data_IF_640725173369
#
_entry.id   IF_640725173369
#
_cell.length_a   1.000
_cell.length_b   1.000
_cell.length_c   1.000
_cell.angle_alpha   90.00
_cell.angle_beta   90.00
_cell.angle_gamma   90.00
#
_symmetry.space_group_name_H-M   'P 1'
#
loop_
_entity.id
_entity.type
_entity.pdbx_description
1 polymer ?
#
# COMPACT_ATOMS: atom_id res chain seq x y z
N UNK A 1 -121.97 -16.28 6.48
CA UNK A 1 -121.78 -15.68 8.06
C UNK A 1 -120.53 -16.80 8.04
N UNK A 2 -119.18 -15.88 7.40
CA UNK A 2 -118.32 -15.34 8.10
C UNK A 2 -118.52 -15.78 9.67
N UNK A 3 -116.70 -16.20 10.20
CA UNK A 3 -116.05 -16.48 11.42
C UNK A 3 -115.10 -16.34 11.34
N UNK A 4 -114.64 -14.90 11.71
CA UNK A 4 -113.40 -14.09 11.84
C UNK A 4 -112.27 -15.18 12.52
N UNK A 5 -111.13 -16.00 12.64
CA UNK A 5 -110.02 -16.18 12.87
C UNK A 5 -109.11 -14.88 13.21
N UNK A 6 -109.36 -14.02 13.83
CA UNK A 6 -108.45 -13.31 14.20
C UNK A 6 -107.16 -13.24 14.97
N UNK A 7 -106.12 -13.16 13.55
CA UNK A 7 -104.79 -13.26 13.95
C UNK A 7 -104.72 -12.96 15.25
N UNK A 8 -104.14 -13.99 16.32
CA UNK A 8 -103.33 -13.82 17.26
C UNK A 8 -101.70 -13.84 16.56
N UNK A 9 -101.22 -12.74 16.28
CA UNK A 9 -99.37 -12.62 16.29
C UNK A 9 -99.03 -12.64 18.07
N UNK A 10 -98.65 -13.81 17.95
CA UNK A 10 -97.62 -14.41 19.13
C UNK A 10 -96.51 -13.47 18.86
N UNK A 11 -96.51 -12.39 19.62
CA UNK A 11 -94.65 -11.97 19.85
C UNK A 11 -94.34 -12.93 20.32
N UNK A 12 -93.58 -14.38 20.09
CA UNK A 12 -92.83 -15.12 20.51
C UNK A 12 -91.22 -14.07 20.70
N UNK A 13 -91.08 -14.26 21.98
CA UNK A 13 -90.08 -14.00 22.90
C UNK A 13 -88.37 -14.40 22.29
N UNK A 14 -87.73 -13.61 21.40
CA UNK A 14 -86.54 -14.02 20.86
C UNK A 14 -85.92 -15.40 21.13
N UNK A 15 -85.28 -15.05 22.58
CA UNK A 15 -84.94 -15.45 23.34
C UNK A 15 -85.05 -17.17 23.80
N UNK A 16 -85.98 -17.37 23.99
CA UNK A 16 -86.68 -18.90 24.35
C UNK A 16 -86.43 -19.80 23.19
N UNK A 17 -86.67 -19.82 22.20
CA UNK A 17 -86.73 -20.26 20.76
C UNK A 17 -85.70 -20.76 20.00
N UNK A 18 -83.86 -20.16 20.34
CA UNK A 18 -83.31 -20.22 19.38
C UNK A 18 -82.23 -20.66 19.73
N UNK A 19 -82.08 -21.68 21.08
CA UNK A 19 -80.56 -22.24 21.04
C UNK A 19 -79.45 -21.99 21.68
N UNK A 20 -78.58 -22.43 21.72
CA UNK A 20 -77.06 -22.49 21.36
C UNK A 20 -77.01 -22.48 20.40
N UNK A 21 -76.01 -21.33 19.83
CA UNK A 21 -75.30 -20.67 18.09
C UNK A 21 -74.65 -22.28 17.66
N UNK A 22 -75.63 -22.35 16.37
CA UNK A 22 -75.46 -23.46 15.45
C UNK A 22 -74.77 -23.20 14.18
N UNK A 23 -73.79 -23.55 13.38
CA UNK A 23 -73.30 -22.99 12.16
C UNK A 23 -74.24 -22.75 11.23
N UNK A 24 -74.13 -21.37 10.60
CA UNK A 24 -74.99 -20.41 9.95
C UNK A 24 -75.46 -21.88 8.64
N UNK A 25 -74.64 -22.51 8.11
CA UNK A 25 -74.38 -23.76 6.71
C UNK A 25 -75.49 -25.24 7.66
N UNK A 26 -75.62 -25.16 8.87
CA UNK A 26 -76.48 -26.35 9.08
C UNK A 26 -77.96 -25.88 9.46
N UNK A 27 -78.44 -27.03 9.09
CA UNK A 27 -80.03 -27.45 10.00
C UNK A 27 -80.86 -26.54 8.46
N UNK A 28 -80.48 -26.07 7.76
CA UNK A 28 -80.74 -25.26 6.30
C UNK A 28 -81.10 -23.81 6.86
N UNK A 29 -80.22 -23.26 7.80
CA UNK A 29 -80.37 -21.91 8.77
C UNK A 29 -79.88 -20.59 7.60
N UNK A 30 -78.93 -20.99 6.48
CA UNK A 30 -78.90 -20.07 5.69
C UNK A 30 -78.33 -18.54 5.92
N UNK A 31 -77.55 -18.52 7.16
CA UNK A 31 -77.36 -17.41 7.74
C UNK A 31 -76.93 -16.39 7.09
N UNK A 32 -76.64 -15.16 6.74
CA UNK A 32 -76.80 -13.84 6.08
C UNK A 32 -76.82 -12.78 7.35
N UNK A 33 -75.19 -11.90 7.03
CA UNK A 33 -75.68 -10.29 7.49
C UNK A 33 -76.70 -9.97 7.07
N UNK A 34 -77.02 -8.87 8.02
CA UNK A 34 -77.75 -7.95 7.22
C UNK A 34 -77.06 -7.00 6.13
N UNK A 35 -77.87 -6.68 5.21
CA UNK A 35 -77.13 -6.17 4.22
C UNK A 35 -76.54 -4.31 4.84
N UNK A 36 -76.95 -4.01 6.03
CA UNK A 36 -76.68 -2.57 6.56
C UNK A 36 -74.92 -2.84 7.46
N UNK A 37 -74.64 -4.15 7.36
CA UNK A 37 -73.17 -4.25 7.59
C UNK A 37 -72.71 -4.13 9.27
N UNK A 38 -73.73 -3.92 10.11
CA UNK A 38 -73.65 -3.29 11.24
C UNK A 38 -74.21 -4.44 12.76
N UNK A 39 -73.98 -5.59 12.26
CA UNK A 39 -74.26 -7.06 12.71
C UNK A 39 -73.42 -7.39 13.45
N UNK A 40 -73.85 -7.87 14.83
CA UNK A 40 -72.28 -8.47 15.41
C UNK A 40 -72.36 -9.94 15.18
N UNK A 41 -73.47 -10.47 14.62
CA UNK A 41 -73.96 -12.06 14.47
C UNK A 41 -74.79 -12.03 13.19
N UNK A 42 -74.05 -13.05 12.24
CA UNK A 42 -75.43 -13.64 11.10
C UNK A 42 -76.36 -14.06 11.98
N UNK A 43 -77.97 -13.67 11.24
CA UNK A 43 -79.00 -14.34 11.29
C UNK A 43 -79.68 -15.43 10.28
N UNK A 44 -80.31 -16.46 10.70
CA UNK A 44 -80.64 -17.56 9.88
C UNK A 44 -81.61 -16.75 9.05
N UNK A 45 -81.76 -16.72 7.85
CA UNK A 45 -82.80 -16.74 6.98
C UNK A 45 -84.13 -18.25 6.28
N UNK A 46 -83.60 -19.06 6.96
CA UNK A 46 -84.52 -20.48 6.55
C UNK A 46 -84.73 -20.72 7.56
N UNK A 47 -84.57 -22.33 8.16
CA UNK A 47 -84.93 -22.85 9.37
C UNK A 47 -84.42 -22.25 10.83
N UNK A 48 -85.21 -21.56 11.68
CA UNK A 48 -84.46 -20.78 12.48
C UNK A 48 -84.75 -18.93 12.22
N UNK A 49 -85.21 -18.69 11.58
CA UNK A 49 -85.53 -17.16 11.13
C UNK A 49 -85.28 -16.31 12.41
N UNK A 50 -84.28 -15.34 12.15
CA UNK A 50 -84.10 -14.66 13.30
C UNK A 50 -82.82 -14.72 14.33
N UNK A 51 -82.62 -16.00 14.14
CA UNK A 51 -81.85 -16.55 15.38
C UNK A 51 -80.22 -16.57 14.74
N UNK A 52 -79.55 -16.11 15.74
CA UNK A 52 -78.15 -15.80 15.45
C UNK A 52 -77.13 -17.49 15.31
N UNK A 53 -76.31 -17.49 14.32
CA UNK A 53 -75.92 -18.72 13.94
C UNK A 53 -74.13 -17.95 14.20
N UNK A 54 -73.05 -19.13 14.06
CA UNK A 54 -72.08 -19.40 13.98
C UNK A 54 -71.74 -19.16 12.63
N UNK A 55 -70.87 -18.05 12.91
CA UNK A 55 -70.39 -18.22 11.03
C UNK A 55 -69.73 -19.15 10.39
N UNK A 56 -69.68 -19.42 8.87
CA UNK A 56 -68.85 -19.91 8.47
C UNK A 56 -67.90 -18.89 7.30
N UNK A 57 -66.88 -19.49 6.46
CA UNK A 57 -66.53 -19.05 5.28
C UNK A 57 -67.20 -18.80 4.52
N UNK A 58 -68.77 -18.90 3.84
CA UNK A 58 -69.31 -18.93 2.79
C UNK A 58 -70.25 -17.87 3.83
N UNK A 59 -70.71 -17.57 5.14
CA UNK A 59 -70.97 -16.23 5.35
C UNK A 59 -70.42 -15.06 5.58
N UNK A 60 -69.29 -14.89 5.29
CA UNK A 60 -68.41 -14.21 6.37
C UNK A 60 -67.72 -13.31 4.70
N UNK A 61 -67.73 -13.74 3.55
CA UNK A 61 -67.42 -13.71 2.05
C UNK A 61 -66.33 -13.76 1.72
N UNK A 62 -65.50 -12.54 1.28
CA UNK A 62 -64.08 -12.04 1.30
C UNK A 62 -63.81 -11.26 2.37
N UNK A 63 -62.45 -11.25 2.65
CA UNK A 63 -61.68 -10.50 3.78
C UNK A 63 -62.27 -8.94 3.73
N UNK A 64 -62.24 -8.44 4.65
CA UNK A 64 -62.08 -6.48 4.56
C UNK A 64 -61.66 -5.87 5.50
N UNK A 65 -60.97 -4.96 5.43
CA UNK A 65 -60.35 -4.37 6.73
C UNK A 65 -60.98 -4.38 8.00
N UNK A 66 -60.12 -4.85 8.92
CA UNK A 66 -60.53 -4.90 10.28
C UNK A 66 -60.93 -4.09 10.67
N UNK A 67 -60.95 -2.71 10.54
CA UNK A 67 -61.31 -1.19 11.05
C UNK A 67 -63.01 -0.72 10.47
N UNK A 68 -63.14 -1.58 8.93
CA UNK A 68 -64.45 -1.50 8.28
C UNK A 68 -65.77 -2.30 9.05
N UNK A 69 -66.60 -0.91 9.05
CA UNK A 69 -68.15 -1.31 10.32
C UNK A 69 -68.39 -1.38 11.46
N UNK A 70 -67.17 -1.35 12.18
CA UNK A 70 -67.03 -2.13 13.48
C UNK A 70 -66.84 -3.27 13.84
N UNK A 71 -65.80 -3.81 13.05
CA UNK A 71 -65.66 -5.17 13.19
C UNK A 71 -64.34 -5.41 14.76
N UNK A 72 -63.19 -4.31 14.86
CA UNK A 72 -62.60 -4.08 15.27
C UNK A 72 -61.79 -5.25 15.47
N UNK A 73 -61.00 -6.19 14.72
CA UNK A 73 -60.38 -7.19 14.26
C UNK A 73 -59.02 -7.58 15.58
N UNK A 74 -59.10 -8.65 15.30
CA UNK A 74 -57.68 -8.72 17.16
C UNK A 74 -57.65 -10.47 16.71
N UNK A 75 -56.13 -10.68 17.33
CA UNK A 75 -55.88 -12.10 17.17
C UNK A 75 -56.21 -13.14 18.33
N UNK A 76 -56.94 -12.29 19.37
CA UNK A 76 -57.94 -13.04 20.18
C UNK A 76 -57.09 -13.94 21.08
N UNK A 77 -55.96 -13.22 21.28
CA UNK A 77 -54.83 -14.69 22.38
C UNK A 77 -54.87 -16.31 21.69
N UNK A 78 -55.40 -16.58 20.34
CA UNK A 78 -55.55 -17.91 19.91
C UNK A 78 -54.01 -18.44 19.23
N UNK A 79 -53.43 -17.71 19.56
CA UNK A 79 -52.01 -17.67 19.07
C UNK A 79 -52.01 -18.81 17.79
N UNK A 80 -50.96 -18.54 17.05
CA UNK A 80 -50.56 -18.91 15.92
C UNK A 80 -51.79 -18.95 14.74
N UNK A 81 -52.76 -17.90 14.38
CA UNK A 81 -53.71 -18.04 13.76
C UNK A 81 -53.12 -16.90 12.44
N UNK A 82 -53.65 -17.51 11.28
CA UNK A 82 -52.92 -16.41 9.84
C UNK A 82 -53.65 -14.81 9.85
N UNK A 83 -55.39 -15.07 10.28
CA UNK A 83 -55.28 -13.88 10.00
C UNK A 83 -56.03 -13.60 11.13
N UNK A 84 -56.74 -12.18 11.57
CA UNK A 84 -57.53 -11.76 12.82
C UNK A 84 -58.47 -12.20 12.49
N UNK A 85 -59.53 -12.19 13.56
CA UNK A 85 -61.34 -12.05 13.22
C UNK A 85 -61.75 -10.85 14.46
N UNK A 86 -62.82 -10.53 13.45
CA UNK A 86 -63.63 -9.39 13.96
C UNK A 86 -64.33 -9.65 15.73
N UNK A 87 -64.13 -8.97 16.70
CA UNK A 87 -64.91 -9.03 17.72
C UNK A 87 -66.48 -8.18 18.07
N UNK A 88 -66.16 -6.66 17.18
CA UNK A 88 -67.62 -6.44 17.23
C UNK A 88 -68.23 -7.16 15.62
N UNK A 89 -69.11 -6.12 14.91
CA UNK A 89 -69.75 -6.43 13.60
C UNK A 89 -68.76 -7.48 12.98
N UNK A 90 -69.73 -8.56 12.51
CA UNK A 90 -69.00 -9.92 12.08
C UNK A 90 -68.23 -10.78 12.56
N UNK A 91 -68.44 -10.82 14.14
CA UNK A 91 -67.78 -11.59 14.82
C UNK A 91 -67.48 -13.06 14.98
N UNK A 92 -65.99 -13.43 14.51
CA UNK A 92 -65.76 -14.82 14.28
C UNK A 92 -65.43 -14.49 12.50
N UNK A 93 -65.85 -13.88 12.03
CA UNK A 93 -65.25 -13.68 10.27
C UNK A 93 -63.70 -13.17 10.34
N UNK A 94 -62.54 -13.74 9.29
CA UNK A 94 -61.79 -13.15 9.12
C UNK A 94 -61.76 -11.54 8.09
N UNK A 95 -60.78 -10.64 8.95
CA UNK A 95 -60.43 -9.52 8.82
C UNK A 95 -58.97 -9.14 7.91
N UNK A 96 -59.12 -8.32 7.08
CA UNK A 96 -57.47 -7.84 6.90
C UNK A 96 -56.97 -6.58 7.97
N UNK A 97 -55.68 -7.20 7.84
CA UNK A 97 -55.24 -6.48 9.06
C UNK A 97 -54.80 -5.10 8.74
N UNK A 98 -54.74 -4.02 9.47
CA UNK A 98 -54.03 -2.90 9.55
C UNK A 98 -52.99 -2.44 10.34
N UNK A 99 -52.16 -1.80 10.39
CA UNK A 99 -50.89 -1.28 11.52
C UNK A 99 -51.50 -1.20 12.66
N UNK A 100 -52.58 -0.75 13.09
CA UNK A 100 -53.80 -0.90 14.78
C UNK A 100 -53.75 -2.02 15.69
N UNK A 101 -54.06 -2.92 14.18
CA UNK A 101 -54.55 -4.57 14.47
C UNK A 101 -53.08 -5.31 15.07
N UNK A 102 -52.07 -4.70 14.50
CA UNK A 102 -50.84 -5.67 14.94
C UNK A 102 -50.11 -4.84 16.23
N UNK A 103 -50.14 -6.01 16.88
CA UNK A 103 -49.45 -5.25 17.95
C UNK A 103 -47.56 -4.96 18.23
N UNK A 104 -47.12 -5.04 19.40
CA UNK A 104 -45.27 -4.57 18.84
C UNK A 104 -44.82 -5.54 18.02
N UNK A 105 -43.94 -5.14 16.98
CA UNK A 105 -43.04 -5.72 16.30
C UNK A 105 -42.44 -6.99 16.80
N UNK A 106 -42.45 -8.52 16.83
CA UNK A 106 -42.08 -9.16 16.75
C UNK A 106 -41.26 -10.29 16.08
N UNK A 107 -40.21 -10.92 16.49
CA UNK A 107 -39.15 -11.73 15.41
C UNK A 107 -39.83 -12.49 14.21
N UNK A 108 -39.69 -12.02 13.28
CA UNK A 108 -40.29 -12.97 12.11
C UNK A 108 -40.23 -14.20 12.14
N UNK A 109 -39.71 -15.15 12.81
CA UNK A 109 -39.34 -15.95 13.16
C UNK A 109 -40.03 -17.02 14.38
N UNK A 110 -40.40 -15.88 15.14
CA UNK A 110 -41.21 -16.27 16.33
C UNK A 110 -43.10 -16.52 15.68
N UNK A 111 -43.58 -17.46 16.39
CA UNK A 111 -45.17 -18.01 16.59
C UNK A 111 -45.58 -18.58 15.03
N UNK A 112 -44.49 -18.86 14.41
CA UNK A 112 -45.18 -19.52 12.61
C UNK A 112 -45.31 -17.96 11.99
N UNK A 113 -44.65 -17.17 12.25
CA UNK A 113 -44.67 -16.03 11.29
C UNK A 113 -44.63 -16.21 10.18
N UNK A 114 -43.29 -16.62 9.54
CA UNK A 114 -42.85 -16.83 8.27
C UNK A 114 -42.43 -15.33 7.56
N UNK A 115 -41.79 -14.57 8.40
CA UNK A 115 -41.60 -13.17 7.62
C UNK A 115 -40.66 -13.00 6.15
N UNK A 116 -40.91 -12.01 5.43
CA UNK A 116 -40.90 -12.02 4.31
C UNK A 116 -40.83 -10.69 3.59
N UNK A 117 -39.98 -9.97 2.81
CA UNK A 117 -40.20 -8.72 2.42
C UNK A 117 -40.94 -8.93 0.80
N UNK A 118 -42.06 -8.81 0.95
CA UNK A 118 -43.16 -9.08 0.36
C UNK A 118 -43.10 -8.03 -1.20
N UNK A 119 -42.29 -8.15 -1.84
CA UNK A 119 -42.06 -7.25 -3.42
C UNK A 119 -40.72 -6.85 -3.45
N UNK A 120 -40.12 -6.07 -4.69
CA UNK A 120 -38.89 -6.33 -5.64
C UNK A 120 -39.14 -4.33 -5.07
N UNK A 121 -38.53 -3.93 -4.38
CA UNK A 121 -38.26 -2.25 -4.19
C UNK A 121 -39.03 -1.80 -2.84
N UNK A 122 -38.56 -1.26 -1.78
CA UNK A 122 -38.55 -0.41 -1.39
C UNK A 122 -40.04 -0.71 0.06
N UNK A 123 -39.42 -1.75 0.88
CA UNK A 123 -40.50 -2.44 1.57
C UNK A 123 -39.47 -2.05 2.97
N UNK A 124 -40.15 -1.56 3.63
CA UNK A 124 -39.17 -0.38 5.49
C UNK A 124 -39.08 -1.97 5.73
N UNK A 125 -40.28 -2.56 6.32
CA UNK A 125 -40.17 -3.67 7.15
C UNK A 125 -40.66 -5.06 6.47
N UNK A 126 -40.35 -6.02 7.14
CA UNK A 126 -40.57 -7.45 6.46
C UNK A 126 -41.96 -7.96 7.34
N UNK A 127 -42.79 -8.12 6.58
CA UNK A 127 -44.09 -8.82 6.73
C UNK A 127 -44.48 -10.25 7.03
N UNK A 128 -45.53 -10.70 8.25
CA UNK A 128 -45.75 -12.28 7.96
C UNK A 128 -46.35 -12.74 6.91
N UNK A 129 -46.33 -13.89 6.46
CA UNK A 129 -46.60 -14.68 5.48
C UNK A 129 -47.77 -15.68 6.14
N UNK A 130 -47.86 -16.30 6.74
CA UNK A 130 -48.15 -17.48 7.35
C UNK A 130 -48.94 -16.85 9.03
N UNK A 131 -48.40 -16.96 10.32
CA UNK A 131 -49.33 -16.81 11.10
C UNK A 131 -49.38 -14.65 10.93
N UNK A 132 -50.27 -14.42 11.78
CA UNK A 132 -50.27 -12.81 11.54
C UNK A 132 -50.20 -12.44 10.51
N UNK A 133 -50.66 -13.10 9.42
CA UNK A 133 -50.08 -12.39 8.24
C UNK A 133 -50.25 -10.72 7.67
N UNK A 134 -49.61 -10.00 7.09
CA UNK A 134 -49.60 -8.90 6.95
C UNK A 134 -49.15 -7.72 8.09
N UNK A 135 -49.03 -8.25 9.16
CA UNK A 135 -47.85 -7.41 10.35
C UNK A 135 -46.99 -7.80 10.00
N UNK A 136 -46.37 -6.59 10.43
CA UNK A 136 -44.90 -5.89 10.30
C UNK A 136 -44.02 -7.10 11.46
N UNK A 137 -42.53 -7.72 10.94
CA UNK A 137 -42.22 -8.07 12.13
C UNK A 137 -40.49 -7.35 11.77
N UNK A 138 -40.32 -8.19 12.95
CA UNK A 138 -38.35 -7.36 12.92
C UNK A 138 -37.40 -8.97 12.24
N UNK A 139 -36.84 -8.25 11.20
CA UNK A 139 -36.14 -9.19 10.29
C UNK A 139 -35.14 -10.28 11.32
N UNK A 140 -34.90 -11.40 10.80
CA UNK A 140 -33.83 -12.46 11.25
C UNK A 140 -32.88 -12.49 10.01
N UNK A 141 -32.08 -13.35 10.38
CA UNK A 141 -30.82 -13.59 8.83
C UNK A 141 -31.56 -14.71 8.40
N UNK A 142 -33.00 -15.09 8.47
CA UNK A 142 -33.75 -16.20 7.99
C UNK A 142 -34.47 -15.45 7.07
N UNK A 143 -35.12 -14.27 7.30
CA UNK A 143 -35.89 -13.49 6.56
C UNK A 143 -34.43 -12.63 5.25
N UNK A 144 -33.69 -11.92 5.66
CA UNK A 144 -33.05 -11.40 4.80
C UNK A 144 -32.25 -11.88 3.48
N UNK A 145 -31.86 -13.35 3.99
CA UNK A 145 -31.50 -13.87 2.65
C UNK A 145 -29.63 -13.57 2.55
N UNK A 146 -29.02 -13.81 2.03
CA UNK A 146 -27.50 -12.99 1.96
C UNK A 146 -27.77 -11.70 1.48
N UNK A 147 -26.44 -11.54 2.08
CA UNK A 147 -26.16 -10.02 2.51
C UNK A 147 -25.87 -9.19 1.04
N UNK A 148 -26.76 -8.61 0.96
CA UNK A 148 -27.28 -7.70 -0.31
C UNK A 148 -26.05 -5.76 -0.22
N UNK A 149 -25.80 -5.33 -1.20
CA UNK A 149 -25.35 -4.54 -1.05
C UNK A 149 -26.23 -2.86 -0.10
N UNK A 150 -25.47 -2.60 0.67
CA UNK A 150 -25.92 -1.05 1.12
C UNK A 150 -26.50 -0.10 0.30
N UNK A 151 -26.10 0.02 -0.81
CA UNK A 151 -26.38 0.85 -1.84
C UNK A 151 -27.86 0.84 -2.95
N UNK A 152 -28.41 -0.26 -2.41
CA UNK A 152 -29.38 -0.99 -3.52
C UNK A 152 -30.74 -0.65 -2.80
N UNK A 153 -31.76 -0.87 -3.00
CA UNK A 153 -33.23 -0.27 -3.47
C UNK A 153 -33.33 0.29 -1.91
N UNK A 154 -32.74 1.44 -2.28
CA UNK A 154 -33.06 2.08 -0.77
C UNK A 154 -33.07 1.48 0.73
N UNK A 155 -31.64 0.98 0.55
CA UNK A 155 -31.41 0.06 1.82
C UNK A 155 -30.58 1.19 2.60
N UNK A 156 -30.37 2.25 2.13
CA UNK A 156 -29.55 3.35 3.10
C UNK A 156 -28.63 2.71 3.93
N UNK A 157 -27.45 2.21 3.97
CA UNK A 157 -27.15 1.19 4.99
C UNK A 157 -26.16 1.94 5.90
N UNK A 158 -25.86 1.52 6.98
CA UNK A 158 -25.27 2.57 8.08
C UNK A 158 -24.48 1.64 8.90
N UNK A 159 -23.61 2.10 9.38
CA UNK A 159 -22.81 0.80 10.42
C UNK A 159 -23.01 1.46 11.62
N UNK A 160 -23.18 0.19 12.45
CA UNK A 160 -23.58 0.40 14.00
C UNK A 160 -21.68 0.71 14.83
N UNK A 161 -21.99 1.54 15.26
CA UNK A 161 -20.76 2.22 15.94
C UNK A 161 -19.87 0.96 17.19
N UNK A 162 -21.51 0.15 17.65
CA UNK A 162 -20.92 -0.79 18.72
C UNK A 162 -20.64 -2.35 18.30
N UNK A 163 -21.04 -2.61 17.37
CA UNK A 163 -20.69 -3.81 16.67
C UNK A 163 -19.68 -4.20 15.27
N UNK A 164 -19.95 -2.33 14.26
CA UNK A 164 -18.97 -2.25 13.45
C UNK A 164 -19.76 -2.99 12.09
N UNK A 165 -20.64 -3.41 12.17
CA UNK A 165 -21.85 -4.00 11.16
C UNK A 165 -22.92 -3.41 9.95
N UNK A 166 -22.47 -3.23 9.40
CA UNK A 166 -23.58 -2.55 8.51
C UNK A 166 -24.88 -2.73 8.00
N UNK A 167 -25.84 -2.32 8.25
CA UNK A 167 -26.85 -3.11 8.26
C UNK A 167 -27.85 -1.35 7.69
N UNK A 168 -29.23 -2.13 6.71
CA UNK A 168 -29.97 -0.97 6.43
C UNK A 168 -30.88 -0.24 7.04
N UNK A 169 -30.83 1.10 7.08
CA UNK A 169 -31.77 2.06 7.94
C UNK A 169 -32.96 1.87 7.30
N UNK A 170 -33.39 2.04 6.04
CA UNK A 170 -34.27 2.47 5.06
C UNK A 170 -35.53 1.39 4.47
N UNK A 171 -34.76 0.76 3.57
CA UNK A 171 -35.25 -0.38 3.33
C UNK A 171 -34.93 -1.41 3.94
N UNK A 172 -35.58 -3.04 4.46
CA UNK A 172 -35.15 -3.99 4.34
C UNK A 172 -34.54 -4.15 6.08
N UNK A 173 -35.17 -2.75 6.91
CA UNK A 173 -34.45 -2.66 8.48
C UNK A 173 -34.37 -3.67 8.94
N UNK A 174 -33.10 -3.73 9.68
CA UNK A 174 -33.05 -4.94 10.65
C UNK A 174 -31.86 -6.03 9.68
N UNK A 175 -31.66 -5.61 8.22
CA UNK A 175 -30.51 -7.01 7.83
C UNK A 175 -29.14 -6.28 7.52
N UNK A 176 -28.49 -7.55 7.63
CA UNK A 176 -27.09 -6.75 7.35
C UNK A 176 -27.52 -6.48 5.83
N UNK A 177 -25.63 -5.84 5.30
CA UNK A 177 -25.40 -4.97 4.08
C UNK A 177 -24.06 -5.36 3.84
N UNK A 178 -23.80 -5.45 2.80
CA UNK A 178 -22.68 -5.00 2.19
C UNK A 178 -21.92 -3.76 2.17
N UNK A 179 -21.17 -3.00 2.84
CA UNK A 179 -21.04 -1.66 2.62
C UNK A 179 -20.03 -1.51 1.40
N UNK A 180 -20.30 -0.01 0.77
CA UNK A 180 -19.70 0.14 -0.51
C UNK A 180 -19.43 1.84 -0.48
N UNK A 181 -18.66 2.11 -1.07
CA UNK A 181 -18.24 3.70 -0.82
C UNK A 181 -19.02 4.92 -0.20
N UNK A 182 -20.32 4.68 -0.34
CA UNK A 182 -21.35 5.43 0.21
C UNK A 182 -21.33 5.18 1.84
N UNK A 183 -21.42 4.07 2.23
CA UNK A 183 -21.63 3.58 3.40
C UNK A 183 -20.25 3.58 4.02
N UNK A 184 -19.24 3.64 3.68
CA UNK A 184 -17.63 3.63 4.39
C UNK A 184 -17.19 5.24 4.75
N UNK A 185 -18.05 5.66 4.15
CA UNK A 185 -17.35 7.23 3.72
C UNK A 185 -16.15 7.69 3.72
N UNK A 186 -15.36 8.89 4.60
CA UNK A 186 -14.26 9.40 4.17
C UNK A 186 -13.04 7.91 5.09
N UNK A 187 -11.98 7.75 4.15
CA UNK A 187 -11.26 6.76 4.78
C UNK A 187 -10.49 7.49 5.90
N UNK A 188 -10.38 6.64 6.96
CA UNK A 188 -9.40 7.01 7.93
C UNK A 188 -8.73 5.67 8.04
N UNK A 189 -7.69 6.04 9.40
CA UNK A 189 -6.71 5.23 10.01
C UNK A 189 -7.58 3.78 9.92
N UNK A 190 -6.36 2.83 9.46
CA UNK A 190 -6.97 1.32 9.34
C UNK A 190 -6.86 0.89 10.50
N UNK A 191 -5.75 1.43 11.81
CA UNK A 191 -5.91 1.00 12.89
C UNK A 191 -6.97 1.90 14.08
N UNK A 192 -7.89 2.76 13.41
CA UNK A 192 -8.52 3.34 14.30
C UNK A 192 -10.35 2.63 14.33
N UNK A 193 -10.90 2.53 15.29
CA UNK A 193 -12.28 2.09 15.44
C UNK A 193 -12.70 0.35 14.83
N UNK A 194 -11.44 -0.33 15.47
CA UNK A 194 -11.36 -1.78 15.65
C UNK A 194 -11.31 -2.06 13.86
N UNK A 195 -11.15 -1.56 12.81
CA UNK A 195 -11.19 -1.49 11.37
C UNK A 195 -10.07 -3.00 11.25
N UNK A 196 -9.33 -3.00 12.22
CA UNK A 196 -7.77 -3.90 11.64
C UNK A 196 -7.74 -3.88 10.04
N UNK A 197 -7.23 -2.89 9.61
CA UNK A 197 -7.19 -2.76 8.29
C UNK A 197 -6.06 -3.88 7.14
N UNK A 198 -6.38 -4.31 6.24
CA UNK A 198 -5.00 -4.93 5.75
C UNK A 198 -5.16 -4.89 4.45
N UNK A 199 -4.50 -5.39 3.59
CA UNK A 199 -4.05 -5.75 2.44
C UNK A 199 -4.51 -6.94 1.69
N UNK A 200 -5.75 -7.47 1.17
CA UNK A 200 -6.12 -8.59 0.67
C UNK A 200 -5.31 -8.93 -0.80
N UNK A 201 -4.02 -9.25 -0.97
CA UNK A 201 -3.38 -8.90 -2.46
C UNK A 201 -2.70 -8.22 -2.69
N UNK A 202 -2.34 -7.70 -4.05
CA UNK A 202 -1.70 -6.64 -4.61
C UNK A 202 -2.71 -5.68 -4.95
N UNK A 203 -3.57 -4.74 -3.83
CA UNK A 203 -4.05 -3.73 -4.07
C UNK A 203 -3.97 -2.55 -3.78
N UNK A 204 -4.74 -1.16 -4.46
CA UNK A 204 -4.17 0.10 -4.60
C UNK A 204 -4.11 0.35 -2.67
N UNK A 205 -5.48 -0.03 -1.79
CA UNK A 205 -5.58 0.40 -0.35
C UNK A 205 -5.76 -0.38 0.04
N UNK A 206 -5.72 -0.63 1.21
CA UNK A 206 -5.98 -1.66 2.55
C UNK A 206 -7.46 -1.65 2.57
N UNK A 207 -8.56 -2.28 2.75
CA UNK A 207 -9.58 -2.62 3.61
C UNK A 207 -9.85 -3.13 4.74
N UNK A 208 -10.70 -2.27 5.86
CA UNK A 208 -11.04 -3.43 7.04
C UNK A 208 -11.46 -4.38 7.05
N UNK A 209 -10.86 -5.27 8.00
CA UNK A 209 -11.31 -7.01 8.36
C UNK A 209 -12.46 -7.39 9.17
N UNK A 210 -12.30 -5.98 10.19
CA UNK A 210 -13.27 -6.11 11.41
C UNK A 210 -14.63 -5.24 11.48
N UNK A 211 -14.41 -4.02 12.19
CA UNK A 211 -15.42 -3.21 11.73
C UNK A 211 -15.08 -2.86 10.40
N UNK A 212 -16.25 -2.35 10.09
CA UNK A 212 -16.38 -1.51 8.71
C UNK A 212 -16.21 -2.33 7.87
N UNK A 213 -15.71 -3.75 7.68
CA UNK A 213 -15.67 -4.68 7.05
C UNK A 213 -15.67 -4.06 5.41
N UNK A 214 -14.63 -4.35 4.31
CA UNK A 214 -15.02 -4.13 3.40
C UNK A 214 -14.31 -2.68 2.57
N UNK A 215 -14.66 -1.80 3.19
CA UNK A 215 -14.52 0.05 3.85
C UNK A 215 -12.68 -0.33 3.69
N UNK A 216 -12.50 0.54 2.53
CA UNK A 216 -10.91 1.44 2.70
C UNK A 216 -10.48 2.20 3.43
N UNK A 217 -9.31 2.29 3.74
CA UNK A 217 -8.82 2.56 5.14
C UNK A 217 -7.51 3.27 4.68
N UNK A 218 -6.95 4.46 5.42
CA UNK A 218 -5.26 4.64 5.27
C UNK A 218 -4.76 4.21 5.86
N UNK A 219 -3.64 3.48 5.04
CA UNK A 219 -2.63 2.30 5.85
C UNK A 219 -1.60 2.87 6.96
N UNK A 220 -1.28 2.34 7.78
CA UNK A 220 -0.54 2.49 8.55
C UNK A 220 0.59 1.52 8.60
N UNK A 221 1.89 1.70 9.83
CA UNK A 221 2.79 1.11 9.91
C UNK A 221 2.65 -0.43 9.70
N UNK A 222 1.66 -0.78 10.75
CA UNK A 222 0.85 -2.02 11.27
C UNK A 222 0.38 -2.47 9.73
N UNK A 223 -0.81 -2.04 9.28
CA UNK A 223 -0.72 -1.96 8.05
C UNK A 223 -0.10 -2.56 6.97
N UNK A 224 1.34 -2.33 7.18
CA UNK A 224 1.95 -2.12 5.76
C UNK A 224 3.51 -2.81 6.11
N UNK A 225 3.47 -3.79 7.64
CA UNK A 225 4.25 -4.38 7.90
C UNK A 225 5.80 -3.71 7.41
N UNK A 226 6.80 -4.68 7.07
CA UNK A 226 8.33 -4.20 7.05
C UNK A 226 8.61 -3.68 5.39
N UNK A 227 9.02 -2.50 5.05
CA UNK A 227 8.96 -2.49 3.85
C UNK A 227 10.03 -3.12 2.99
N UNK A 228 9.13 -2.95 1.75
CA UNK A 228 9.83 -4.15 0.57
C UNK A 228 9.82 -3.21 -0.77
N UNK A 229 10.88 -3.52 -1.50
CA UNK A 229 11.52 -3.16 -2.75
C UNK A 229 10.36 -2.12 -3.63
N UNK A 230 10.44 -0.96 -3.55
CA UNK A 230 9.78 0.14 -4.20
C UNK A 230 9.14 -0.16 -5.79
N UNK A 231 9.94 -1.57 -6.29
CA UNK A 231 9.43 -2.11 -7.85
C UNK A 231 8.94 -3.66 -7.13
N UNK A 232 8.24 -3.86 -6.04
CA UNK A 232 7.99 -5.16 -6.61
C UNK A 232 5.93 -5.16 -6.20
N UNK A 233 5.51 -5.66 -6.89
CA UNK A 233 4.36 -5.43 -6.75
C UNK A 233 3.22 -4.93 -7.26
N UNK A 234 4.17 -4.05 -7.96
CA UNK A 234 3.00 -3.02 -8.07
C UNK A 234 3.08 -1.77 -7.22
N UNK A 235 4.07 -1.62 -6.42
CA UNK A 235 4.44 -0.66 -6.11
C UNK A 235 4.01 0.79 -6.61
N UNK A 236 5.18 0.83 -7.37
CA UNK A 236 5.45 2.04 -8.32
C UNK A 236 6.13 3.27 -6.79
N UNK A 237 7.11 2.52 -6.06
CA UNK A 237 7.05 3.77 -5.01
C UNK A 237 8.00 5.37 -5.77
N UNK A 238 7.57 6.25 -4.75
CA UNK A 238 8.11 7.60 -4.89
C UNK A 238 8.34 8.03 -3.89
N UNK A 239 9.31 8.96 -3.95
CA UNK A 239 9.54 9.82 -2.52
C UNK A 239 8.51 11.00 -2.33
N UNK A 240 8.27 10.86 -0.97
CA UNK A 240 7.67 12.05 -0.19
C UNK A 240 8.81 13.42 -0.29
N UNK A 241 8.15 14.09 -0.74
CA UNK A 241 9.82 15.82 -0.33
C UNK A 241 9.53 16.23 0.71
N UNK A 242 8.33 15.51 1.79
CA UNK A 242 8.32 16.86 3.22
C UNK A 242 9.37 15.80 4.09
N UNK A 243 9.72 14.50 3.89
CA UNK A 243 10.25 13.86 4.60
C UNK A 243 11.66 12.97 3.99
N UNK A 244 11.73 13.06 2.80
CA UNK A 244 12.60 12.49 1.71
C UNK A 244 12.54 10.71 1.99
N UNK A 245 11.53 9.88 1.98
CA UNK A 245 11.20 8.54 2.47
C UNK A 245 10.38 8.62 1.11
N UNK A 246 10.54 7.46 0.59
CA UNK A 246 9.71 6.55 -0.96
C UNK A 246 8.99 5.77 0.03
N UNK A 247 7.54 6.22 -0.52
CA UNK A 247 6.17 5.58 -0.35
C UNK A 247 5.65 4.95 -1.46
N UNK A 248 4.84 3.59 -1.62
CA UNK A 248 4.03 2.99 -2.69
C UNK A 248 3.06 4.04 -2.92
N UNK A 249 2.95 4.33 -4.42
CA UNK A 249 1.89 5.07 -4.71
C UNK A 249 0.92 4.46 -5.84
N UNK A 250 1.15 3.20 -5.96
CA UNK A 250 0.43 2.72 -6.82
C UNK A 250 -0.21 1.28 -6.21
N UNK A 251 0.35 0.74 -5.87
CA UNK A 251 -0.22 -0.96 -4.98
C UNK A 251 0.13 -0.36 -3.78
N UNK A 252 -0.02 -0.69 -2.45
CA UNK A 252 0.29 -0.23 -1.33
C UNK A 252 0.56 0.80 -0.76
N UNK A 253 -0.30 1.97 -1.13
CA UNK A 253 -1.07 3.44 -1.41
C UNK A 253 -0.46 3.68 0.34
N UNK A 254 0.71 4.69 0.43
CA UNK A 254 1.27 5.00 1.82
C UNK A 254 1.83 4.23 2.53
N UNK A 255 2.54 2.89 1.99
CA UNK A 255 3.41 2.16 2.99
C UNK A 255 4.59 2.65 2.35
N UNK A 256 5.79 2.76 3.24
CA UNK A 256 7.69 2.97 3.22
C UNK A 256 7.86 1.78 2.41
N UNK A 257 8.64 1.82 1.25
CA UNK A 257 9.17 1.29 0.53
C UNK A 257 11.03 1.38 0.43
N UNK A 258 11.61 0.29 0.22
CA UNK A 258 12.77 0.79 0.12
C UNK A 258 13.47 0.93 -1.63
N UNK A 259 14.10 1.35 -1.29
CA UNK A 259 14.23 2.71 -2.66
C UNK A 259 15.31 1.43 -3.47
N UNK A 260 15.29 1.52 -5.47
CA UNK A 260 15.53 0.64 -6.44
C UNK A 260 16.35 2.04 -6.74
N UNK A 261 17.03 1.25 -8.23
CA UNK A 261 17.68 1.98 -8.91
C UNK A 261 16.44 3.10 -9.91
N UNK A 262 15.73 2.51 -9.48
CA UNK A 262 14.18 2.81 -10.44
C UNK A 262 13.74 3.70 -9.83
N UNK A 263 13.62 4.24 -8.34
CA UNK A 263 13.06 5.23 -7.43
C UNK A 263 13.94 6.33 -7.50
N UNK A 264 15.70 5.85 -7.52
CA UNK A 264 16.11 7.02 -7.31
C UNK A 264 16.71 7.39 -8.50
N UNK A 265 16.30 7.45 -9.61
CA UNK A 265 16.65 8.69 -11.22
C UNK A 265 17.61 8.42 -11.06
N UNK A 266 18.26 9.85 -12.10
CA UNK A 266 19.32 9.91 -12.39
C UNK A 266 20.10 10.82 -11.26
N UNK A 267 21.51 10.21 -10.71
CA UNK A 267 22.08 10.95 -9.62
C UNK A 267 22.69 12.37 -9.88
N UNK A 268 21.72 13.40 -8.73
CA UNK A 268 22.16 14.25 -8.47
C UNK A 268 23.03 15.03 -7.29
N UNK A 269 23.18 15.99 -7.15
CA UNK A 269 24.65 16.70 -6.44
C UNK A 269 24.10 16.35 -5.26
N UNK A 270 25.32 16.07 -4.39
CA UNK A 270 24.66 15.59 -3.07
C UNK A 270 24.57 15.83 -2.35
N UNK A 271 25.07 17.62 -2.35
CA UNK A 271 24.23 18.56 -1.54
C UNK A 271 22.85 19.23 -1.83
N UNK A 272 22.19 18.72 -2.33
CA UNK A 272 20.80 19.09 -3.25
C UNK A 272 19.42 18.38 -2.51
N UNK A 273 18.84 18.91 -2.38
CA UNK A 273 17.49 18.01 -1.85
C UNK A 273 17.81 17.69 -0.45
N UNK A 274 18.73 18.56 0.45
CA UNK A 274 18.99 17.89 1.67
C UNK A 274 19.66 15.97 1.86
N UNK A 275 19.80 15.85 0.68
CA UNK A 275 20.16 14.51 0.75
C UNK A 275 21.71 13.97 1.42
N UNK A 276 22.78 15.01 1.59
CA UNK A 276 23.42 14.96 2.89
C UNK A 276 24.43 13.84 2.62
N UNK A 277 24.72 13.61 1.15
CA UNK A 277 25.70 12.92 0.57
C UNK A 277 26.80 12.42 1.71
N UNK A 278 27.20 11.05 1.59
CA UNK A 278 28.74 10.58 1.61
C UNK A 278 28.92 9.05 1.04
N UNK A 279 30.07 8.86 1.61
CA UNK A 279 30.57 7.04 1.49
C UNK A 279 30.35 6.30 2.85
N UNK A 280 29.35 5.74 2.75
CA UNK A 280 29.33 5.34 4.03
C UNK A 280 29.54 3.17 3.87
N UNK A 281 30.72 2.88 4.53
CA UNK A 281 31.34 1.98 4.22
C UNK A 281 32.55 1.63 2.85
N UNK A 282 32.20 0.63 2.53
CA UNK A 282 33.28 0.33 1.54
C UNK A 282 32.47 0.99 0.12
N UNK A 283 31.36 1.64 0.22
CA UNK A 283 30.62 1.99 -1.03
C UNK A 283 31.58 3.24 -2.12
N UNK A 284 31.84 2.79 -2.88
CA UNK A 284 32.96 3.29 -4.24
C UNK A 284 32.33 5.13 -4.46
N UNK A 285 30.73 4.77 -4.63
CA UNK A 285 30.15 6.09 -4.83
C UNK A 285 29.34 6.90 -3.69
N UNK A 286 29.08 7.75 -3.88
CA UNK A 286 28.56 8.44 -2.80
C UNK A 286 27.14 8.44 -3.20
N UNK A 287 26.47 8.07 -1.74
CA UNK A 287 25.02 7.76 -1.34
C UNK A 287 24.56 9.22 -0.60
N UNK A 288 22.90 9.39 -0.83
CA UNK A 288 22.40 9.72 0.29
C UNK A 288 22.26 9.45 1.28
N UNK A 289 22.56 9.86 2.61
CA UNK A 289 22.10 9.44 3.99
C UNK A 289 20.86 9.93 4.52
N UNK A 290 20.65 10.98 4.38
CA UNK A 290 19.26 11.54 4.97
C UNK A 290 17.79 11.51 3.47
N UNK A 291 17.52 12.79 3.30
CA UNK A 291 16.40 12.70 1.51
C UNK A 291 16.87 11.70 0.77
N UNK A 292 16.63 10.75 0.24
CA UNK A 292 17.25 9.69 -0.51
C UNK A 292 17.33 8.89 -0.76
N UNK A 293 17.47 8.84 1.24
CA UNK A 293 18.41 7.76 1.49
C UNK A 293 18.79 5.80 0.90
N UNK A 294 20.18 6.22 0.79
CA UNK A 294 20.32 4.82 -0.51
C UNK A 294 20.56 5.37 -1.97
N UNK A 295 20.22 6.47 -2.18
CA UNK A 295 20.10 7.05 -3.57
C UNK A 295 21.70 7.54 -4.15
N UNK A 296 21.96 6.99 -5.17
CA UNK A 296 23.56 7.40 -6.03
C UNK A 296 23.40 9.09 -5.92
N UNK A 297 24.34 9.54 -5.84
CA UNK A 297 24.69 11.12 -6.10
C UNK A 297 25.91 11.20 -6.45
N UNK A 298 26.19 12.71 -7.06
CA UNK A 298 27.40 13.31 -7.62
C UNK A 298 28.14 14.03 -6.43
N UNK A 299 29.23 13.67 -6.24
CA UNK A 299 30.27 13.98 -5.16
C UNK A 299 30.64 15.73 -5.76
N UNK A 300 30.53 16.52 -4.31
CA UNK A 300 30.75 17.82 -4.24
C UNK A 300 31.52 18.06 -3.51
N UNK A 301 32.68 19.32 -3.65
CA UNK A 301 33.49 19.61 -3.31
C UNK A 301 33.49 19.94 -1.41
N UNK A 302 32.30 20.54 -1.17
CA UNK A 302 32.21 20.27 0.57
C UNK A 302 31.74 18.97 1.14
N UNK A 303 31.46 17.60 0.11
CA UNK A 303 31.56 16.75 0.75
C UNK A 303 32.96 15.45 0.64
N UNK A 304 33.82 15.96 -0.13
CA UNK A 304 35.13 15.57 -0.28
C UNK A 304 36.47 16.23 0.48
N UNK A 305 36.05 17.36 0.97
CA UNK A 305 36.80 17.83 1.71
C UNK A 305 38.38 18.50 1.01
N UNK A 306 39.33 18.68 1.08
CA UNK A 306 40.59 18.97 0.75
C UNK A 306 41.28 18.00 0.21
N UNK A 307 41.85 18.34 -1.43
CA UNK A 307 42.32 16.96 -2.18
C UNK A 307 43.14 16.53 -1.25
N UNK A 308 43.23 15.09 -1.80
CA UNK A 308 44.76 14.47 -1.63
C UNK A 308 45.08 13.62 -2.49
N UNK A 309 46.17 12.90 -2.33
CA UNK A 309 46.99 11.96 -3.02
C UNK A 309 45.98 11.24 -4.28
N UNK A 310 45.82 11.17 -5.61
CA UNK A 310 45.27 10.15 -6.33
C UNK A 310 45.57 8.62 -6.07
N UNK A 311 46.93 8.47 -5.62
CA UNK A 311 46.85 7.19 -5.28
C UNK A 311 46.28 6.62 -3.72
N UNK A 312 46.17 8.00 -2.94
CA UNK A 312 45.91 7.44 -1.65
C UNK A 312 44.63 6.24 -1.69
N UNK A 313 44.43 5.59 -0.75
CA UNK A 313 43.25 4.87 0.02
C UNK A 313 42.61 4.13 -1.44
N UNK A 314 42.86 4.02 -2.42
CA UNK A 314 42.91 3.14 -3.75
C UNK A 314 41.76 4.29 -4.17
N UNK A 315 42.03 5.61 -4.15
CA UNK A 315 41.18 6.82 -5.13
C UNK A 315 41.44 6.67 -6.74
N UNK A 316 42.61 5.98 -7.02
CA UNK A 316 43.02 5.54 -8.58
C UNK A 316 42.23 6.78 -9.69
N UNK A 317 43.05 8.17 -9.43
CA UNK A 317 42.75 9.46 -9.67
C UNK A 317 43.04 9.24 -11.43
N UNK A 318 42.01 10.13 -12.44
CA UNK A 318 42.36 10.17 -13.59
C UNK A 318 41.95 11.84 -13.93
N UNK A 319 42.58 12.48 -14.57
CA UNK A 319 42.12 13.26 -15.07
C UNK A 319 40.32 13.08 -16.04
N UNK A 320 39.57 14.41 -15.70
CA UNK A 320 38.34 14.38 -16.13
C UNK A 320 38.45 15.20 -17.29
N UNK A 321 37.01 14.92 -18.34
CA UNK A 321 37.42 16.12 -19.31
C UNK A 321 37.36 17.26 -19.23
N UNK A 322 37.28 18.34 -18.26
CA UNK A 322 37.12 19.49 -17.65
C UNK A 322 39.44 19.64 -17.42
N UNK A 323 39.99 18.53 -17.74
CA UNK A 323 41.41 18.70 -16.73
C UNK A 323 41.61 19.07 -15.41
N UNK A 324 40.29 18.50 -14.90
CA UNK A 324 40.54 18.26 -13.37
C UNK A 324 41.11 17.09 -12.95
N UNK A 325 42.32 16.58 -12.37
CA UNK A 325 42.02 15.12 -11.59
C UNK A 325 41.10 14.45 -10.48
N UNK A 326 40.39 13.53 -10.78
CA UNK A 326 39.09 12.57 -10.18
C UNK A 326 39.25 11.43 -9.73
N UNK A 327 39.15 11.06 -8.56
CA UNK A 327 39.17 9.45 -8.05
C UNK A 327 38.19 8.85 -9.23
N UNK A 328 38.55 7.73 -9.38
CA UNK A 328 37.76 6.76 -9.95
C UNK A 328 37.23 5.35 -9.74
N UNK A 329 38.05 4.88 -8.35
CA UNK A 329 38.14 3.91 -7.00
C UNK A 329 37.27 4.73 -6.15
N UNK A 330 37.93 4.26 -5.07
CA UNK A 330 37.36 5.20 -3.73
C UNK A 330 37.25 6.26 -3.65
N UNK A 331 36.30 7.03 -3.28
CA UNK A 331 35.81 8.84 -3.60
C UNK A 331 35.59 8.93 -4.54
N UNK A 332 34.90 8.25 -5.72
CA UNK A 332 34.37 8.50 -6.95
C UNK A 332 33.71 9.82 -7.36
N UNK A 333 34.62 11.06 -8.01
CA UNK A 333 34.35 12.29 -8.25
C UNK A 333 34.94 13.86 -7.40
N UNK A 334 35.38 12.50 -6.40
CA UNK A 334 36.29 13.44 -5.85
C UNK A 334 37.52 14.37 -6.79
N UNK A 335 37.52 15.60 -6.37
CA UNK A 335 39.18 15.68 -6.90
C UNK A 335 40.45 15.17 -6.06
N UNK A 336 41.41 15.34 -6.75
CA UNK A 336 42.75 14.55 -6.11
C UNK A 336 43.51 15.25 -6.56
N UNK A 337 44.82 15.22 -5.75
CA UNK A 337 46.19 15.50 -6.21
C UNK A 337 46.83 14.97 -7.17
N UNK A 338 46.85 15.49 -8.48
CA UNK A 338 48.03 13.91 -9.17
C UNK A 338 49.12 13.91 -8.83
N UNK A 339 49.35 12.52 -9.15
CA UNK A 339 50.20 12.00 -9.05
C UNK A 339 51.51 11.36 -9.88
N UNK A 340 52.59 11.15 -10.59
CA UNK A 340 52.89 10.57 -11.50
C UNK A 340 52.86 9.26 -12.31
N UNK A 341 51.65 8.58 -11.17
CA UNK A 341 50.52 7.51 -12.36
C UNK A 341 49.30 8.24 -12.76
N UNK A 342 49.19 9.34 -12.04
CA UNK A 342 47.94 10.31 -12.85
C UNK A 342 48.10 10.87 -14.27
N UNK A 343 49.22 11.33 -14.18
CA UNK A 343 49.77 12.40 -15.39
C UNK A 343 50.19 11.39 -16.75
N UNK A 344 50.57 10.14 -16.46
CA UNK A 344 51.75 9.66 -17.21
C UNK A 344 52.62 10.10 -17.88
N UNK A 345 53.05 9.67 -18.91
CA UNK A 345 54.42 9.56 -19.28
C UNK A 345 54.54 11.87 -19.93
N UNK A 346 55.43 12.36 -19.09
CA UNK A 346 55.60 13.68 -19.38
C UNK A 346 55.54 14.22 -20.53
N UNK A 347 54.64 15.09 -21.29
CA UNK A 347 54.64 16.02 -22.66
C UNK A 347 55.48 17.11 -22.03
N UNK A 348 55.34 17.71 -23.34
CA UNK A 348 55.93 18.52 -23.26
C UNK A 348 55.18 20.03 -23.24
N UNK A 349 55.70 20.71 -22.13
CA UNK A 349 54.91 22.05 -21.15
C UNK A 349 54.07 22.89 -22.10
N UNK A 350 54.26 23.10 -23.32
CA UNK A 350 53.13 23.92 -24.08
C UNK A 350 52.08 23.38 -24.81
N UNK A 351 52.03 21.95 -25.01
CA UNK A 351 51.69 20.69 -25.17
C UNK A 351 49.41 20.97 -24.46
N UNK A 352 48.57 20.51 -25.35
CA UNK A 352 47.31 20.42 -24.69
C UNK A 352 47.54 22.15 -23.17
N UNK A 353 47.71 23.00 -23.66
CA UNK A 353 47.36 23.77 -22.38
C UNK A 353 47.86 23.78 -21.47
N UNK A 354 49.13 23.16 -20.88
CA UNK A 354 49.79 22.56 -19.59
C UNK A 354 50.15 24.17 -19.31
N UNK A 355 50.79 24.95 -20.29
CA UNK A 355 51.51 26.05 -19.55
C UNK A 355 52.25 25.94 -18.73
N UNK A 356 53.48 24.94 -18.71
CA UNK A 356 54.58 24.50 -17.50
C UNK A 356 55.49 25.56 -17.55
N UNK A 357 55.63 25.42 -15.70
CA UNK A 357 56.79 26.29 -15.71
C UNK A 357 57.21 25.62 -14.21
N UNK A 358 58.67 26.07 -14.18
CA UNK A 358 59.52 25.77 -12.95
C UNK A 358 58.81 25.65 -11.41
N UNK A 359 58.29 24.39 -10.77
CA UNK A 359 57.78 24.69 -9.52
C UNK A 359 58.96 23.36 -8.56
N UNK A 360 60.10 24.13 -7.50
CA UNK A 360 60.98 23.16 -7.13
C UNK A 360 61.92 22.25 -7.98
N UNK A 361 62.61 23.03 -9.11
CA UNK A 361 63.26 22.62 -9.48
C UNK A 361 62.54 21.66 -10.83
N UNK A 362 61.78 21.28 -10.85
CA UNK A 362 60.66 20.42 -11.81
C UNK A 362 59.87 21.36 -12.55
N UNK A 363 59.88 21.22 -14.20
CA UNK A 363 58.83 22.01 -14.82
C UNK A 363 57.32 21.15 -14.95
N UNK A 364 56.79 21.80 -14.30
CA UNK A 364 55.08 21.51 -13.76
C UNK A 364 54.40 22.53 -14.76
N UNK A 365 53.40 21.71 -15.42
CA UNK A 365 51.59 22.41 -16.05
C UNK A 365 50.96 23.44 -15.07
N UNK A 366 51.18 24.47 -15.25
CA UNK A 366 49.96 25.65 -14.12
C UNK A 366 48.51 25.94 -15.21
N UNK A 367 48.53 25.15 -16.36
CA UNK A 367 47.50 25.09 -16.72
C UNK A 367 46.88 23.73 -17.14
N UNK A 368 46.23 23.42 -17.88
CA UNK A 368 45.69 22.03 -17.85
C UNK A 368 46.99 20.86 -17.40
N UNK A 369 46.42 20.33 -16.83
CA UNK A 369 47.31 18.84 -15.91
C UNK A 369 48.03 19.00 -14.90
N UNK A 370 47.23 20.36 -14.17
CA UNK A 370 47.93 21.68 -13.11
C UNK A 370 48.74 20.26 -12.12
N UNK A 371 50.44 20.45 -11.61
CA UNK A 371 51.07 19.49 -11.51
C UNK A 371 51.93 18.79 -11.96
N UNK A 372 50.99 17.98 -13.42
CA UNK A 372 52.21 17.16 -13.62
C UNK A 372 53.09 17.17 -14.21
N UNK A 373 54.05 16.76 -14.28
CA UNK A 373 55.90 17.03 -14.81
C UNK A 373 55.64 16.51 -16.18
N UNK A 374 56.32 18.11 -16.44
CA UNK A 374 56.56 18.28 -18.19
C UNK A 374 57.43 18.45 -18.88
N UNK A 375 58.11 18.12 -20.12
CA UNK A 375 59.13 18.14 -20.63
C UNK A 375 59.12 20.10 -20.84
N UNK A 376 60.02 20.54 -20.42
CA UNK A 376 60.25 22.24 -20.40
C UNK A 376 60.77 22.18 -21.69
N UNK A 377 59.34 23.21 -22.63
CA UNK A 377 60.20 24.07 -23.79
C UNK A 377 60.80 25.14 -23.83
N UNK A 378 61.58 26.06 -25.00
CA UNK A 378 62.20 27.39 -24.76
C UNK A 378 61.23 28.02 -23.88
N UNK A 379 59.88 28.54 -23.87
CA UNK A 379 59.25 29.36 -23.83
C UNK A 379 59.34 29.08 -21.93
N UNK A 380 59.09 28.09 -21.67
CA UNK A 380 59.31 27.38 -19.92
C UNK A 380 60.75 27.86 -19.40
N UNK A 381 61.67 27.56 -20.33
CA UNK A 381 63.01 27.92 -19.43
C UNK A 381 63.38 28.98 -19.51
N UNK A 382 63.08 30.20 -19.84
CA UNK A 382 62.86 31.32 -20.12
C UNK A 382 64.81 31.67 -21.16
N UNK A 383 64.91 32.84 -20.86
CA UNK A 383 66.31 32.82 -21.09
C UNK A 383 67.61 32.11 -21.15
N UNK A 384 68.15 31.51 -22.51
CA UNK A 384 69.13 30.20 -21.70
C UNK A 384 70.02 30.62 -21.36
N UNK A 385 70.42 30.26 -19.94
CA UNK A 385 71.79 30.78 -18.83
C UNK A 385 73.05 29.66 -19.82
N UNK A 386 74.31 30.31 -19.14
CA UNK A 386 75.37 29.30 -19.05
C UNK A 386 75.06 27.90 -18.40
N UNK A 387 75.57 26.65 -18.63
CA UNK A 387 75.85 25.88 -18.49
C UNK A 387 76.12 25.66 -16.95
N UNK A 388 76.88 26.53 -16.96
CA UNK A 388 77.72 26.73 -15.43
C UNK A 388 76.75 26.81 -14.51
N UNK A 389 75.54 27.55 -14.66
CA UNK A 389 74.92 27.95 -13.55
C UNK A 389 73.59 27.17 -13.02
N UNK A 390 73.46 26.51 -13.57
CA UNK A 390 72.76 24.78 -13.58
C UNK A 390 72.50 23.69 -13.66
N UNK A 391 74.72 23.74 -13.68
CA UNK A 391 75.36 21.86 -13.30
C UNK A 391 74.83 21.36 -14.77
N UNK A 392 74.67 22.23 -15.72
CA UNK A 392 73.96 21.75 -16.93
C UNK A 392 75.64 20.45 -17.77
N UNK A 393 74.97 19.18 -18.58
CA UNK A 393 75.34 18.15 -18.88
C UNK A 393 75.07 18.02 -20.51
N UNK A 394 75.32 16.83 -20.89
CA UNK A 394 75.20 16.03 -22.07
C UNK A 394 73.84 14.94 -21.72
N UNK A 395 72.82 15.38 -22.42
CA UNK A 395 71.82 14.63 -21.99
C UNK A 395 71.83 13.36 -22.97
N UNK A 396 70.92 11.86 -23.03
CA UNK A 396 71.12 10.83 -23.68
C UNK A 396 71.31 11.13 -24.83
N UNK A 397 70.62 11.98 -25.28
CA UNK A 397 70.61 12.58 -26.65
C UNK A 397 71.55 13.83 -27.16
N UNK A 398 72.80 13.59 -26.73
CA UNK A 398 73.65 14.79 -26.54
C UNK A 398 73.90 15.97 -26.77
N UNK A 399 72.53 16.74 -26.70
CA UNK A 399 71.83 18.31 -25.96
C UNK A 399 72.56 18.27 -24.57
N UNK A 400 73.46 19.77 -24.55
CA UNK A 400 73.66 20.30 -23.65
C UNK A 400 72.41 21.02 -22.75
N UNK A 401 71.89 20.21 -21.67
CA UNK A 401 71.06 20.50 -20.68
C UNK A 401 70.99 20.78 -19.02
N UNK A 402 70.73 21.74 -18.58
CA UNK A 402 70.81 21.66 -17.27
C UNK A 402 70.31 20.57 -16.28
N UNK A 403 71.40 20.11 -15.47
CA UNK A 403 70.81 19.03 -14.25
C UNK A 403 70.26 19.24 -12.99
N UNK A 404 70.30 20.46 -12.68
CA UNK A 404 69.92 20.63 -11.17
C UNK A 404 69.11 21.56 -11.32
N UNK A 405 69.62 23.44 -11.91
CA UNK A 405 68.22 24.08 -11.42
C UNK A 405 67.67 24.29 -12.99
N UNK A 406 66.31 24.71 -13.49
CA UNK A 406 65.55 24.05 -14.54
C UNK A 406 65.81 23.27 -15.27
N UNK A 407 65.78 21.57 -14.31
CA UNK A 407 66.30 19.86 -15.02
C UNK A 407 65.62 20.21 -16.82
N UNK A 408 66.78 19.68 -17.74
CA UNK A 408 66.34 19.39 -19.43
C UNK A 408 66.10 20.93 -19.95
N UNK A 409 66.19 21.82 -19.72
CA UNK A 409 66.32 22.97 -20.12
C UNK A 409 67.28 23.15 -21.16
N UNK A 410 67.56 23.89 -22.54
CA UNK A 410 68.84 23.40 -22.86
C UNK A 410 69.64 24.85 -22.24
N UNK A 411 71.03 24.28 -22.49
CA UNK A 411 72.08 25.47 -21.90
C UNK A 411 72.98 25.43 -23.09
N UNK A 412 74.23 26.99 -22.56
CA UNK A 412 75.04 26.70 -23.79
C UNK A 412 76.26 26.40 -22.73
N UNK A 413 76.95 25.76 -23.63
CA UNK A 413 78.05 25.04 -22.82
C UNK A 413 79.32 26.29 -22.99
N UNK A 414 79.86 26.33 -21.97
CA UNK A 414 80.61 27.34 -21.79
C UNK A 414 81.99 26.78 -22.64
N UNK A 415 82.70 28.23 -23.53
CA UNK A 415 83.62 27.71 -24.58
C UNK A 415 84.85 26.80 -23.94
N UNK A 416 85.28 27.16 -22.17
CA UNK A 416 86.49 26.97 -21.38
C UNK A 416 86.05 24.97 -20.96
N UNK A 417 84.69 24.50 -21.25
CA UNK A 417 84.28 23.39 -20.77
C UNK A 417 84.94 22.08 -21.76
N UNK A 418 86.33 22.03 -21.74
CA UNK A 418 86.83 20.47 -21.66
C UNK A 418 86.18 19.41 -20.88
N UNK A 419 85.56 18.25 -21.57
CA UNK A 419 85.33 17.19 -21.11
C UNK A 419 86.41 16.12 -20.23
N UNK A 420 86.60 15.85 -19.09
CA UNK A 420 87.51 15.01 -19.16
C UNK A 420 87.43 13.94 -20.16
N UNK A 421 88.54 13.40 -20.25
CA UNK A 421 88.57 12.35 -21.68
C UNK A 421 87.93 11.33 -20.94
N UNK A 422 87.34 10.07 -21.86
CA UNK A 422 86.61 9.30 -21.68
C UNK A 422 87.81 7.81 -21.62
N UNK A 423 87.08 7.38 -20.50
CA UNK A 423 88.20 6.28 -20.33
C UNK A 423 88.09 4.97 -21.54
N UNK A 424 89.34 5.21 -22.02
CA UNK A 424 89.68 3.90 -23.10
C UNK A 424 89.38 2.64 -21.79
N UNK A 425 88.82 1.58 -22.97
CA UNK A 425 88.39 0.52 -22.39
C UNK A 425 90.52 -0.29 -22.55
N UNK A 426 90.64 -0.85 -21.44
CA UNK A 426 91.76 -1.28 -21.25
C UNK A 426 91.91 -2.98 -21.95
N UNK A 427 92.82 -3.44 -22.73
CA UNK A 427 93.14 -4.22 -22.96
C UNK A 427 92.85 -6.13 -22.86
N UNK A 428 92.52 -7.04 -23.70
CA UNK A 428 92.32 -8.39 -22.70
C UNK A 428 93.92 -8.87 -22.51
N UNK A 429 93.93 -9.20 -21.57
CA UNK A 429 95.10 -10.40 -21.91
C UNK A 429 94.48 -12.07 -21.21
N UNK A 430 94.95 -13.01 -22.36
CA UNK A 430 94.66 -14.61 -22.75
C UNK A 430 94.90 -15.11 -21.52
N UNK A 431 93.85 -16.01 -21.36
CA UNK A 431 94.38 -18.05 -20.66
C UNK A 431 94.35 -18.42 -19.52
N UNK A 432 94.30 -19.44 -18.77
CA UNK A 432 93.90 -20.60 -18.93
C UNK A 432 92.53 -21.15 -18.32
N UNK A 433 91.64 -21.77 -19.05
CA UNK A 433 91.63 -22.81 -17.94
C UNK A 433 92.32 -24.09 -18.09
N UNK A 434 91.96 -25.44 -16.93
CA UNK A 434 90.79 -26.02 -16.88
C UNK A 434 90.81 -26.80 -15.21
N UNK A 435 89.57 -27.22 -14.60
CA UNK A 435 89.54 -28.40 -14.14
C UNK A 435 89.47 -27.85 -12.56
N UNK A 436 88.47 -28.53 -11.57
CA UNK A 436 87.60 -30.02 -11.71
C UNK A 436 87.12 -29.78 -10.43
N UNK A 437 86.05 -30.84 -10.18
CA UNK A 437 84.94 -31.43 -9.80
C UNK A 437 84.71 -31.06 -7.82
N UNK A 438 83.63 -31.46 -7.36
CA UNK A 438 82.70 -32.33 -7.46
C UNK A 438 81.66 -32.12 -6.40
N UNK A 439 80.53 -32.55 -7.21
CA UNK A 439 79.15 -33.37 -6.47
C UNK A 439 78.66 -32.67 -5.37
N UNK A 440 77.41 -32.80 -5.34
CA UNK A 440 76.01 -33.54 -5.37
C UNK A 440 75.18 -33.31 -5.07
N UNK A 441 73.64 -34.06 -5.92
CA UNK A 441 72.48 -34.59 -5.31
C UNK A 441 72.04 -34.40 -4.20
N UNK A 442 70.81 -34.15 -4.24
CA UNK A 442 69.24 -35.05 -3.94
C UNK A 442 68.21 -34.38 -4.00
N UNK A 443 67.27 -34.18 -4.89
CA UNK A 443 65.83 -35.03 -5.13
C UNK A 443 64.76 -34.55 -3.57
N UNK A 444 63.82 -34.43 -3.87
CA UNK A 444 62.17 -35.48 -3.45
C UNK A 444 60.90 -33.96 -2.94
N UNK A 445 60.12 -34.15 -3.74
CA UNK A 445 59.20 -34.05 -3.47
C UNK A 445 58.34 -35.02 -2.72
N UNK A 446 57.52 -34.32 -1.84
CA UNK A 446 56.13 -34.91 -1.81
C UNK A 446 55.34 -34.20 -0.27
N UNK A 447 54.03 -33.88 -0.82
CA UNK A 447 52.96 -33.47 0.18
C UNK A 447 52.63 -34.37 1.70
N UNK A 448 52.25 -33.46 2.09
CA UNK A 448 50.20 -33.49 3.36
C UNK A 448 50.06 -32.53 4.05
N UNK A 449 48.82 -32.80 3.99
CA UNK A 449 48.17 -31.80 5.01
C UNK A 449 48.24 -32.19 6.85
N UNK A 450 48.34 -31.41 7.32
CA UNK A 450 47.47 -31.77 9.16
C UNK A 450 46.35 -30.21 9.20
N UNK A 451 45.10 -30.64 10.11
CA UNK A 451 44.04 -29.91 10.23
C UNK A 451 44.52 -29.44 11.82
N UNK A 452 43.88 -28.47 12.71
CA UNK A 452 43.31 -27.92 13.97
C UNK A 452 42.68 -26.77 13.19
N UNK A 453 41.72 -26.50 13.66
CA UNK A 453 40.30 -26.73 15.10
C UNK A 453 40.66 -25.10 16.12
N UNK A 454 39.85 -24.34 15.92
CA UNK A 454 39.22 -24.21 17.25
C UNK A 454 38.35 -23.12 17.15
N UNK A 455 37.14 -23.20 17.67
CA UNK A 455 35.86 -22.64 17.45
C UNK A 455 35.31 -21.28 18.25
N UNK A 456 34.74 -20.85 18.25
CA UNK A 456 33.37 -19.64 19.10
C UNK A 456 33.74 -19.83 19.97
N UNK A 457 33.14 -18.67 20.77
CA UNK A 457 31.78 -18.32 21.05
C UNK A 457 32.05 -16.79 21.22
N UNK A 458 30.59 -16.35 20.41
CA UNK A 458 29.70 -14.79 21.19
C UNK A 458 29.09 -15.70 22.49
N UNK A 459 28.26 -14.92 23.02
CA UNK A 459 27.60 -13.18 23.36
C UNK A 459 27.33 -12.72 24.53
N UNK A 460 27.00 -11.28 24.71
CA UNK A 460 26.22 -10.76 25.77
C UNK A 460 26.54 -10.60 26.94
N UNK A 461 26.32 -9.36 28.05
CA UNK A 461 24.68 -8.53 27.32
C UNK A 461 25.04 -7.65 27.10
#
# INVERSE_FOLDING_TARGET
MHRQFRGLRLYCDRDTTCGPRQSCDKNGCQGTFNNLGNAKYPQCSGNFVGCNCTVTAATCGPRQSCYKNGCGGSFNGLGNVKYPQCIGNFAGCECDVTPATCGPRQSCDNNGCAGSFNGLGNVKYAQCTNNFAGCDCTATPNTCGPNKSCDINDCNGAFSLSTGIASCTLSFIGCQCTAKAHTCGNRQSCDAGNCQGDFTGSTPLPTCQNFFKGCECNATPNTCGPPQDCGMNGCNGAFALSNGKAYCTSNFVGCECKVNTATCGKPQSCDAGNCQGGFPGNVVEPVCQNFFKGCKCKATATMCGAPQSCDKNGCAGAYDANDVARCRGNFVGCQCNPTSATCGTPQNCDKNGCDGAFLDGVARCRGNFVNCPCLPVPSTCGNTGQCRDCDGGLSDSGNYVCKSTKYNCPCTPDPVWTPPPTNRPTPRLLRPCPRSRTRGTAWGSTSSMTVTSSAAPTPFP
#
